data_IF_321471169970
#
_entry.id   IF_321471169970
#
_cell.length_a   1.000
_cell.length_b   1.000
_cell.length_c   1.000
_cell.angle_alpha   90.00
_cell.angle_beta   90.00
_cell.angle_gamma   90.00
#
_symmetry.space_group_name_H-M   'P 1'
#
loop_
_entity.id
_entity.type
_entity.pdbx_description
1 polymer ?
#
# COMPACT_ATOMS: atom_id res chain seq x y z
N UNK A 1 -8.17 1.95 -19.85
CA UNK A 1 -7.68 2.22 -18.58
C UNK A 1 -5.71 2.65 -18.79
N UNK A 2 -5.94 4.21 -18.85
CA UNK A 2 -4.99 5.08 -19.47
C UNK A 2 -3.72 4.77 -18.92
N UNK A 3 -2.23 4.90 -19.05
CA UNK A 3 -1.13 4.59 -18.56
C UNK A 3 -0.82 6.51 -17.81
N UNK A 4 -0.34 6.25 -16.28
CA UNK A 4 -0.38 7.41 -15.69
C UNK A 4 1.20 7.75 -16.43
N UNK A 5 1.13 9.48 -16.00
CA UNK A 5 2.34 10.36 -16.83
C UNK A 5 3.79 9.79 -16.39
N UNK A 6 3.30 9.85 -14.19
CA UNK A 6 4.62 9.67 -13.82
C UNK A 6 5.07 7.75 -14.69
N UNK A 7 4.48 7.18 -15.05
CA UNK A 7 4.64 5.52 -15.31
C UNK A 7 5.55 5.65 -17.10
N UNK A 8 5.00 6.97 -17.62
CA UNK A 8 5.61 7.44 -19.18
C UNK A 8 7.04 8.03 -18.97
N UNK A 9 7.21 8.89 -17.53
CA UNK A 9 8.72 9.48 -17.34
C UNK A 9 9.81 8.32 -16.59
N UNK A 10 9.41 7.33 -16.03
CA UNK A 10 9.73 5.82 -15.55
C UNK A 10 10.28 5.38 -16.88
N UNK A 11 9.53 4.99 -17.72
CA UNK A 11 9.84 4.44 -19.04
C UNK A 11 10.79 4.81 -19.63
N UNK A 12 10.70 6.37 -20.02
CA UNK A 12 11.91 7.04 -20.46
C UNK A 12 13.10 7.04 -20.22
N UNK A 13 12.64 6.85 -18.18
CA UNK A 13 14.29 6.59 -17.52
C UNK A 13 14.33 5.28 -17.44
N UNK A 14 14.60 4.52 -18.17
CA UNK A 14 14.88 3.14 -17.93
C UNK A 14 14.36 2.40 -16.20
N UNK A 15 13.73 3.13 -15.48
CA UNK A 15 13.66 2.34 -14.34
C UNK A 15 12.79 1.84 -13.84
N UNK A 16 11.92 0.90 -14.66
CA UNK A 16 10.74 0.16 -14.60
C UNK A 16 11.37 -1.18 -14.80
N UNK A 17 10.72 -2.02 -14.05
CA UNK A 17 11.21 -3.39 -14.06
C UNK A 17 10.80 -4.02 -15.33
N UNK A 18 11.26 -4.84 -16.08
CA UNK A 18 11.73 -5.52 -17.28
C UNK A 18 9.74 -6.15 -18.09
N UNK A 19 9.87 -6.54 -16.85
CA UNK A 19 8.04 -7.31 -16.92
C UNK A 19 7.12 -6.31 -17.24
N UNK A 20 7.23 -4.84 -16.48
CA UNK A 20 6.29 -3.99 -16.24
C UNK A 20 6.79 -3.34 -17.89
N UNK A 21 8.13 -2.96 -18.10
CA UNK A 21 8.43 -2.22 -19.49
C UNK A 21 7.72 -2.98 -20.30
N UNK A 22 7.56 -4.57 -20.83
CA UNK A 22 7.21 -5.11 -21.98
C UNK A 22 5.16 -4.53 -21.98
N UNK A 23 4.95 -4.73 -20.65
CA UNK A 23 3.11 -4.74 -20.64
C UNK A 23 2.85 -3.01 -20.77
N UNK A 24 4.16 -1.86 -21.00
CA UNK A 24 3.52 -0.42 -21.21
C UNK A 24 3.90 -0.66 -22.83
N UNK A 25 4.97 -1.38 -23.46
CA UNK A 25 4.79 -0.97 -24.85
C UNK A 25 3.72 -1.74 -25.10
N UNK A 26 3.29 -3.09 -25.23
CA UNK A 26 2.03 -3.54 -25.88
C UNK A 26 0.83 -2.81 -25.37
N UNK A 27 1.02 -1.73 -24.52
CA UNK A 27 -0.35 -0.91 -23.98
C UNK A 27 -0.21 0.60 -25.39
N UNK A 28 1.64 0.84 -25.40
CA UNK A 28 1.55 1.66 -26.29
C UNK A 28 1.22 1.27 -28.16
N UNK A 29 1.30 0.08 -28.18
CA UNK A 29 0.86 -0.60 -29.29
C UNK A 29 -0.85 0.00 -29.60
N UNK A 30 -1.33 -0.40 -28.92
CA UNK A 30 -2.90 -0.43 -28.28
C UNK A 30 -3.47 0.48 -28.10
N UNK A 31 -2.69 1.75 -27.36
CA UNK A 31 -4.03 2.97 -26.78
C UNK A 31 -3.18 4.04 -27.88
N UNK A 32 -3.99 4.80 -28.71
CA UNK A 32 -3.29 5.68 -29.54
C UNK A 32 -2.83 6.92 -28.58
N UNK A 33 -3.97 7.35 -27.83
CA UNK A 33 -3.65 8.43 -26.77
C UNK A 33 -2.51 8.36 -25.68
N UNK A 34 -2.17 7.39 -25.39
CA UNK A 34 -0.91 6.95 -24.88
C UNK A 34 0.17 7.11 -25.39
N UNK A 35 0.22 6.39 -26.70
CA UNK A 35 1.51 6.29 -27.89
C UNK A 35 1.09 7.99 -28.13
N UNK A 36 -0.02 8.90 -28.27
CA UNK A 36 0.58 10.07 -28.72
C UNK A 36 0.95 11.01 -27.40
N UNK A 37 1.53 10.90 -26.24
CA UNK A 37 1.42 11.53 -25.00
C UNK A 37 3.37 10.81 -25.06
N UNK A 38 3.10 9.56 -25.25
CA UNK A 38 5.25 9.45 -25.13
C UNK A 38 5.70 10.15 -26.45
N UNK A 39 5.21 10.52 -27.54
CA UNK A 39 5.49 11.11 -28.62
C UNK A 39 5.95 12.47 -27.70
N UNK A 40 4.92 13.11 -27.50
CA UNK A 40 5.44 14.19 -27.03
C UNK A 40 6.24 14.45 -25.86
N UNK A 41 6.68 13.34 -24.43
CA UNK A 41 7.29 12.85 -23.86
C UNK A 41 8.80 13.08 -24.51
N UNK A 42 8.73 12.21 -25.64
CA UNK A 42 10.72 11.98 -26.16
C UNK A 42 10.58 12.85 -26.88
N UNK A 43 10.17 14.37 -27.40
CA UNK A 43 10.03 15.70 -28.12
C UNK A 43 10.60 16.22 -27.08
N UNK A 44 9.92 16.46 -25.92
CA UNK A 44 10.48 17.68 -25.01
C UNK A 44 11.90 16.61 -24.04
N UNK A 45 12.14 15.89 -23.98
CA UNK A 45 13.27 14.96 -23.82
C UNK A 45 14.67 15.51 -24.81
N UNK A 46 13.71 15.23 -26.25
CA UNK A 46 15.49 15.19 -27.35
C UNK A 46 15.46 17.19 -27.43
N UNK A 47 14.70 17.89 -26.87
CA UNK A 47 14.63 19.33 -26.90
C UNK A 47 15.49 19.83 -25.71
N UNK A 48 15.57 19.32 -24.43
CA UNK A 48 16.24 19.27 -23.16
C UNK A 48 17.76 18.55 -23.61
N UNK A 49 17.59 17.62 -24.64
CA UNK A 49 19.05 16.84 -24.61
C UNK A 49 19.98 17.74 -25.62
N UNK A 50 19.28 18.46 -26.87
CA UNK A 50 19.87 19.78 -27.15
C UNK A 50 19.96 21.35 -26.40
N UNK A 51 19.17 20.78 -25.18
CA UNK A 51 19.42 21.98 -24.85
C UNK A 51 21.03 21.80 -23.97
N UNK A 52 22.33 21.97 -24.93
CA UNK A 52 23.87 21.48 -24.86
C UNK A 52 23.70 22.47 -23.42
N UNK A 53 24.42 22.18 -22.59
CA UNK A 53 24.80 23.12 -21.30
C UNK A 53 26.08 23.04 -21.91
N UNK A 54 26.71 24.22 -22.00
CA UNK A 54 28.23 24.45 -22.12
C UNK A 54 28.40 24.75 -21.11
N UNK A 55 29.04 23.80 -19.98
CA UNK A 55 29.99 23.64 -19.15
C UNK A 55 30.94 23.44 -20.25
N UNK A 56 31.85 23.77 -20.86
CA UNK A 56 33.38 23.56 -21.23
C UNK A 56 34.22 23.67 -19.46
N UNK A 57 33.90 22.53 -18.93
CA UNK A 57 34.76 22.13 -18.19
C UNK A 57 36.40 22.19 -18.60
N UNK A 58 36.93 22.94 -19.92
CA UNK A 58 38.06 23.21 -20.16
C UNK A 58 38.58 24.91 -19.30
N UNK A 59 39.51 24.05 -18.48
CA UNK A 59 40.23 25.02 -17.95
C UNK A 59 40.13 25.46 -15.81
N UNK A 60 38.72 24.51 -15.99
CA UNK A 60 38.13 24.35 -14.78
C UNK A 60 39.13 23.78 -13.62
N UNK A 61 39.63 22.36 -14.61
CA UNK A 61 41.06 21.61 -13.77
C UNK A 61 41.90 22.45 -13.69
N UNK A 62 42.66 23.46 -14.39
CA UNK A 62 43.31 24.53 -14.19
C UNK A 62 43.53 25.60 -13.10
N UNK A 63 41.93 25.90 -13.40
CA UNK A 63 41.55 26.88 -11.88
C UNK A 63 41.54 26.39 -10.77
N UNK A 64 41.15 25.08 -10.90
CA UNK A 64 41.01 24.35 -9.29
C UNK A 64 42.58 23.68 -8.62
N UNK A 65 43.19 23.27 -9.91
CA UNK A 65 45.14 22.78 -9.48
C UNK A 65 45.78 23.93 -9.38
N UNK A 66 45.38 25.51 -9.95
CA UNK A 66 45.92 27.03 -9.46
C UNK A 66 45.65 27.21 -8.09
N UNK A 67 44.26 27.11 -7.55
CA UNK A 67 43.69 27.35 -6.36
C UNK A 67 44.49 26.66 -5.29
N UNK A 68 44.74 25.28 -5.73
CA UNK A 68 45.13 24.53 -4.50
C UNK A 68 46.50 24.60 -4.69
N UNK A 69 47.19 24.77 -5.35
CA UNK A 69 48.92 24.76 -5.35
C UNK A 69 49.15 26.76 -4.72
N UNK A 70 48.68 27.20 -4.95
CA UNK A 70 48.62 28.58 -4.59
C UNK A 70 47.73 28.72 -3.09
N UNK A 71 46.91 27.76 -2.12
CA UNK A 71 46.56 27.42 -0.71
C UNK A 71 47.91 27.52 -0.04
N UNK A 72 48.83 28.24 0.24
CA UNK A 72 49.91 27.80 1.27
C UNK A 72 49.28 27.04 2.19
N UNK A 73 50.25 25.71 2.28
CA UNK A 73 49.94 24.42 3.26
C UNK A 73 50.57 25.17 4.41
N UNK A 74 49.64 25.86 5.29
CA UNK A 74 49.70 26.53 6.23
C UNK A 74 48.18 27.36 7.16
N UNK A 75 47.31 26.15 6.97
CA UNK A 75 46.30 26.58 7.87
C UNK A 75 45.70 24.82 7.82
N UNK A 76 46.49 23.74 8.32
CA UNK A 76 45.40 23.02 9.25
C UNK A 76 44.97 23.62 10.37
N UNK A 77 43.80 23.96 10.06
CA UNK A 77 42.79 24.55 11.20
C UNK A 77 42.64 23.37 12.27
N UNK A 78 43.66 22.75 12.68
CA UNK A 78 43.33 22.32 14.45
C UNK A 78 42.58 23.01 14.74
N UNK A 79 41.32 23.63 14.72
CA UNK A 79 40.34 24.17 15.78
C UNK A 79 40.62 23.15 16.88
N UNK A 80 41.26 22.65 17.64
CA UNK A 80 41.16 21.44 18.58
C UNK A 80 39.85 22.04 19.19
N UNK A 81 38.64 21.73 19.15
CA UNK A 81 37.55 21.22 19.45
C UNK A 81 37.66 21.32 21.03
N UNK A 82 38.49 22.16 21.90
CA UNK A 82 38.60 22.15 23.12
C UNK A 82 37.44 22.06 23.90
N UNK A 83 36.55 20.80 23.58
CA UNK A 83 34.93 20.69 24.51
C UNK A 83 35.62 20.86 25.61
N UNK A 84 34.81 21.62 26.35
CA UNK A 84 35.04 21.75 27.52
C UNK A 84 34.42 20.32 28.51
N UNK A 85 35.64 19.83 29.11
CA UNK A 85 34.86 18.83 30.04
C UNK A 85 33.53 19.22 31.15
N UNK A 86 32.94 20.07 31.22
CA UNK A 86 31.98 20.30 31.89
C UNK A 86 30.51 20.30 30.68
N UNK A 87 31.26 21.21 29.18
CA UNK A 87 30.08 20.43 28.49
C UNK A 87 29.77 19.47 28.02
N UNK A 88 30.66 18.38 28.14
CA UNK A 88 30.76 16.69 27.99
C UNK A 88 30.09 16.33 28.99
N UNK A 89 30.22 16.52 30.65
CA UNK A 89 29.65 16.27 31.83
C UNK A 89 28.18 16.56 31.60
N UNK A 90 27.83 17.82 30.98
CA UNK A 90 26.50 18.43 30.79
C UNK A 90 25.69 17.43 30.11
N UNK A 91 26.05 17.61 28.54
CA UNK A 91 25.60 16.42 27.96
C UNK A 91 25.28 15.07 28.11
N UNK A 92 26.19 14.44 28.48
CA UNK A 92 26.05 13.15 29.54
C UNK A 92 24.93 13.08 30.49
N UNK A 93 24.65 14.27 31.39
CA UNK A 93 23.46 14.20 32.68
C UNK A 93 22.42 14.35 31.57
N UNK A 94 22.15 15.52 30.71
CA UNK A 94 20.92 15.16 29.98
C UNK A 94 20.88 14.32 29.45
N UNK A 95 21.65 13.48 28.38
CA UNK A 95 21.44 11.56 28.07
C UNK A 95 20.79 11.37 28.99
N UNK A 96 21.31 10.99 30.14
CA UNK A 96 21.32 10.15 31.32
C UNK A 96 19.65 10.33 32.23
N UNK A 97 19.66 11.56 32.00
CA UNK A 97 18.43 12.36 32.60
C UNK A 97 17.13 11.60 31.82
N UNK A 98 17.30 12.31 30.45
CA UNK A 98 16.47 11.67 29.44
C UNK A 98 16.05 9.90 29.27
N UNK A 99 17.17 9.46 29.46
CA UNK A 99 16.95 7.72 29.30
C UNK A 99 16.08 7.45 30.06
N UNK A 100 16.95 7.59 31.75
CA UNK A 100 16.07 7.25 33.12
C UNK A 100 14.32 7.75 33.07
N UNK A 101 14.06 9.32 32.39
CA UNK A 101 12.69 9.23 32.52
C UNK A 101 11.76 8.86 31.07
N UNK A 102 12.48 8.49 30.09
CA UNK A 102 12.02 7.45 28.65
C UNK A 102 11.47 6.33 28.89
N UNK A 103 12.42 5.03 29.79
CA UNK A 103 12.69 4.08 29.97
C UNK A 103 11.26 3.58 30.68
N UNK A 104 10.82 4.11 31.72
CA UNK A 104 9.14 3.74 32.50
C UNK A 104 8.38 4.09 31.93
N UNK A 105 8.48 5.21 30.60
CA UNK A 105 7.33 5.40 30.24
C UNK A 105 6.91 4.82 29.02
N UNK A 106 8.40 4.14 27.87
CA UNK A 106 8.09 2.98 27.18
C UNK A 106 7.62 2.17 27.72
N UNK A 107 7.94 1.41 28.49
CA UNK A 107 8.04 0.26 29.30
C UNK A 107 6.28 0.41 29.49
N UNK A 108 5.91 1.18 30.34
CA UNK A 108 4.33 1.86 30.75
C UNK A 108 3.19 1.21 29.08
N UNK A 109 3.94 2.20 28.30
CA UNK A 109 3.31 2.25 26.73
C UNK A 109 3.11 1.05 26.19
N UNK A 110 3.72 0.57 26.18
CA UNK A 110 4.76 -1.30 25.68
C UNK A 110 3.68 -1.99 26.24
N UNK A 111 3.00 -1.70 27.80
CA UNK A 111 2.52 -2.60 28.74
C UNK A 111 0.66 -2.53 28.48
N UNK A 112 0.39 -1.09 27.97
CA UNK A 112 -0.66 -0.47 27.90
C UNK A 112 -1.14 -1.06 26.83
N UNK A 113 0.12 -0.81 25.19
CA UNK A 113 -0.42 -1.66 24.06
C UNK A 113 -0.64 -3.01 24.03
N UNK A 114 0.41 -3.79 24.74
CA UNK A 114 0.26 -4.94 24.70
C UNK A 114 -1.35 -6.05 25.25
N UNK A 115 -1.75 -4.86 26.21
CA UNK A 115 -2.86 -5.05 27.29
C UNK A 115 -4.42 -4.74 26.10
N UNK A 116 -4.41 -3.44 25.57
CA UNK A 116 -5.24 -2.99 24.60
C UNK A 116 -5.37 -3.95 23.46
N UNK A 117 -3.98 -4.13 22.75
CA UNK A 117 -3.95 -5.29 21.38
C UNK A 117 -4.62 -6.78 21.94
N UNK A 118 -4.45 -7.09 23.35
CA UNK A 118 -4.83 -8.51 23.53
C UNK A 118 -6.59 -8.11 23.71
N UNK A 119 -6.90 -7.30 24.77
CA UNK A 119 -8.30 -6.79 25.00
C UNK A 119 -8.88 -6.95 23.05
N UNK A 120 -8.66 -5.73 22.16
CA UNK A 120 -8.81 -5.94 21.28
C UNK A 120 -9.26 -6.75 20.29
N UNK A 121 -7.98 -7.54 20.23
CA UNK A 121 -8.55 -8.86 19.04
C UNK A 121 -9.22 -10.44 20.01
N UNK A 122 -8.93 -10.46 21.38
CA UNK A 122 -10.25 -11.38 21.67
C UNK A 122 -11.49 -11.24 21.44
N UNK A 123 -11.56 -10.17 21.76
CA UNK A 123 -12.89 -9.45 21.99
C UNK A 123 -13.70 -9.48 21.09
N UNK A 124 -12.82 -8.69 19.92
CA UNK A 124 -12.99 -8.41 18.04
C UNK A 124 -13.39 -10.09 17.61
N UNK A 125 -12.30 -11.31 18.12
CA UNK A 125 -12.56 -12.15 17.50
C UNK A 125 -13.77 -13.60 18.03
N UNK A 126 -14.00 -13.18 18.97
CA UNK A 126 -15.65 -13.72 20.02
C UNK A 126 -16.73 -13.47 19.11
N UNK A 127 -16.79 -11.59 18.92
CA UNK A 127 -17.92 -10.85 18.49
C UNK A 127 -18.00 -11.42 17.40
N UNK A 128 -16.71 -11.70 15.99
CA UNK A 128 -16.70 -12.26 14.71
C UNK A 128 -17.28 -13.67 14.54
N UNK A 129 -16.80 -14.04 15.39
CA UNK A 129 -17.45 -15.67 15.27
C UNK A 129 -18.55 -15.59 15.76
N UNK A 130 -19.12 -15.01 16.98
CA UNK A 130 -21.10 -14.77 17.26
C UNK A 130 -21.37 -14.33 16.38
N UNK A 131 -21.26 -13.53 15.61
CA UNK A 131 -22.17 -13.23 14.06
C UNK A 131 -21.77 -13.90 13.45
N UNK A 132 -20.85 -14.71 12.96
CA UNK A 132 -20.72 -15.47 11.88
C UNK A 132 -21.74 -16.62 12.29
N UNK A 133 -21.78 -17.57 13.59
CA UNK A 133 -22.86 -18.48 13.84
C UNK A 133 -24.00 -17.99 13.92
N UNK A 134 -24.85 -16.81 14.19
CA UNK A 134 -25.52 -16.11 14.12
C UNK A 134 -26.42 -15.99 12.99
N UNK A 135 -25.06 -15.59 11.91
CA UNK A 135 -25.54 -15.57 10.47
C UNK A 135 -25.91 -17.34 9.90
N UNK A 136 -25.44 -17.95 10.45
CA UNK A 136 -25.57 -19.23 9.56
C UNK A 136 -26.50 -19.61 9.91
N UNK A 137 -26.96 -19.21 11.53
CA UNK A 137 -28.66 -19.92 11.98
C UNK A 137 -30.12 -19.52 10.96
N UNK A 138 -29.88 -17.90 11.02
CA UNK A 138 -30.81 -16.89 10.60
C UNK A 138 -30.34 -17.72 8.64
N UNK A 139 -29.68 -18.11 8.47
CA UNK A 139 -29.33 -18.82 6.85
C UNK A 139 -30.21 -20.00 6.89
N UNK A 140 -29.65 -20.69 7.79
CA UNK A 140 -30.43 -22.30 8.04
C UNK A 140 -32.01 -22.26 8.32
N UNK A 141 -32.06 -20.84 9.40
CA UNK A 141 -33.54 -20.83 9.17
C UNK A 141 -34.49 -20.78 7.96
N UNK A 142 -33.80 -19.78 7.09
CA UNK A 142 -35.08 -18.84 5.50
C UNK A 142 -34.56 -20.12 4.70
N UNK A 143 -33.64 -21.37 5.13
CA UNK A 143 -33.65 -22.41 4.17
C UNK A 143 -34.90 -23.27 4.49
N UNK A 144 -34.69 -23.92 5.95
CA UNK A 144 -35.56 -24.76 6.07
C UNK A 144 -36.91 -24.02 6.08
N UNK A 145 -37.56 -22.42 5.94
CA UNK A 145 -38.68 -22.08 5.71
C UNK A 145 -39.33 -22.46 4.57
N UNK A 146 -38.12 -21.65 3.51
CA UNK A 146 -38.33 -22.23 1.91
C UNK A 146 -38.25 -23.14 1.54
N UNK A 147 -38.32 -24.71 2.49
CA UNK A 147 -38.08 -25.60 1.74
C UNK A 147 -39.76 -26.23 2.33
N UNK A 148 -40.09 -26.13 3.67
CA UNK A 148 -41.48 -26.56 3.73
C UNK A 148 -42.54 -25.62 3.29
N UNK A 149 -42.04 -24.32 2.68
CA UNK A 149 -43.19 -23.62 1.50
C UNK A 149 -43.65 -24.72 0.56
N UNK A 150 -41.99 -25.34 0.05
CA UNK A 150 -41.99 -26.15 -1.65
C UNK A 150 -43.17 -27.60 -1.28
N UNK A 151 -42.82 -28.06 0.30
CA UNK A 151 -43.24 -29.09 -0.27
C UNK A 151 -44.90 -28.97 0.13
N UNK A 152 -45.05 -28.14 0.86
CA UNK A 152 -46.65 -27.65 1.62
C UNK A 152 -47.31 -28.16 0.40
N UNK A 153 -46.83 -26.98 -0.86
CA UNK A 153 -47.51 -26.77 -2.06
C UNK A 153 -47.18 -28.00 -2.99
N UNK A 154 -46.36 -28.43 -3.03
CA UNK A 154 -46.45 -30.07 -3.40
C UNK A 154 -47.67 -31.00 -3.21
N UNK A 155 -47.66 -30.97 -1.55
CA UNK A 155 -48.72 -32.22 -1.06
C UNK A 155 -50.09 -31.62 -1.45
N UNK A 156 -50.55 -30.19 -1.04
CA UNK A 156 -51.82 -29.66 -1.64
C UNK A 156 -51.92 -29.66 -3.40
N UNK A 157 -50.96 -29.72 -4.29
CA UNK A 157 -51.21 -29.70 -5.53
C UNK A 157 -51.52 -31.76 -5.73
N UNK A 158 -51.01 -32.28 -5.33
CA UNK A 158 -51.18 -33.78 -5.62
C UNK A 158 -51.92 -34.41 -4.61
N UNK A 159 -52.49 -33.87 -3.22
CA UNK A 159 -54.28 -34.08 -2.90
C UNK A 159 -55.06 -33.46 -3.56
N UNK A 160 -54.61 -32.41 -4.24
CA UNK A 160 -56.03 -32.02 -5.21
C UNK A 160 -56.63 -32.70 -6.76
N UNK A 161 -55.39 -33.37 -7.06
CA UNK A 161 -55.35 -34.02 -8.09
C UNK A 161 -55.65 -35.70 -7.61
N UNK A 162 -55.38 -35.56 -6.52
CA UNK A 162 -55.69 -37.41 -5.78
C UNK A 162 -57.70 -37.28 -5.88
N UNK A 163 -58.01 -36.20 -4.90
CA UNK A 163 -59.24 -36.41 -5.03
C UNK A 163 -60.00 -36.03 -5.96
N UNK A 164 -59.55 -35.22 -6.89
CA UNK A 164 -60.49 -34.75 -8.56
C UNK A 164 -59.98 -35.83 -9.04
N UNK A 165 -59.16 -36.90 -9.32
CA UNK A 165 -59.45 -38.14 -10.08
C UNK A 165 -60.70 -38.99 -9.38
N UNK A 166 -60.21 -39.27 -7.77
CA UNK A 166 -61.03 -40.22 -7.19
C UNK A 166 -62.15 -39.80 -7.53
N UNK A 167 -62.84 -38.69 -7.08
CA UNK A 167 -64.38 -38.32 -7.31
C UNK A 167 -64.61 -38.16 -8.48
N UNK A 168 -63.81 -38.64 -9.77
CA UNK A 168 -64.45 -39.30 -10.74
C UNK A 168 -64.72 -40.89 -10.89
N UNK A 169 -64.04 -41.51 -10.19
CA UNK A 169 -63.67 -42.90 -10.04
C UNK A 169 -65.43 -43.64 -9.43
N UNK A 170 -65.93 -42.54 -8.37
CA UNK A 170 -67.16 -42.81 -7.42
C UNK A 170 -68.46 -42.30 -8.13
N UNK A 171 -68.50 -41.79 -9.66
CA UNK A 171 -69.59 -41.17 -10.34
C UNK A 171 -70.21 -42.52 -11.63
N UNK A 172 -69.44 -43.63 -10.85
CA UNK A 172 -69.43 -44.50 -12.29
C UNK A 172 -70.17 -45.75 -11.94
N UNK A 173 -70.91 -45.33 -10.83
CA UNK A 173 -72.00 -46.87 -10.18
C UNK A 173 -73.28 -46.22 -10.29
#
# INVERSE_FOLDING_TARGET
MHIRERDISLYLDNRLDSEKQRKLEEHFSVCRKCSERLAEWKELYAYLEGLEYDFELDGLENKIMQKIKNVPVNVVWHDEFRISVPVLLYVLSVVLSLNLLFEPVINFLRRFYNNTMAFMLNESLEFINSAKWEAVDVIALFKSMEITGMATGIVLIAGGIYFTVNRKSLRKV
#
